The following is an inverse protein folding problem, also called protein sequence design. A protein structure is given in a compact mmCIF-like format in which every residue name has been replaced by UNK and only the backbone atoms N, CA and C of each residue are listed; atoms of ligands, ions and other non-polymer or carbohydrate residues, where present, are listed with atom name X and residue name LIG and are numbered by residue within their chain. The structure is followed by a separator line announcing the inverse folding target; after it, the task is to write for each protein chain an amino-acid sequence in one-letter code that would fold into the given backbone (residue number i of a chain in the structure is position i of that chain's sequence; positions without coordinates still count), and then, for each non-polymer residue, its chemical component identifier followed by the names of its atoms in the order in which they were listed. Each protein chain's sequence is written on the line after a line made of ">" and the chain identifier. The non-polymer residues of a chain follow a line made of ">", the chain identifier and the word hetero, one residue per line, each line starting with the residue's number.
data_IF_740884524627
#
_entry.id   IF_740884524627
#
_cell.length_a   1.000
_cell.length_b   1.000
_cell.length_c   1.000
_cell.angle_alpha   90.00
_cell.angle_beta   90.00
_cell.angle_gamma   90.00
#
_symmetry.space_group_name_H-M   'P 1'
#
loop_
_entity.id
_entity.type
_entity.pdbx_description
1 polymer ?
#
# COMPACT_ATOMS: atom_id res chain seq x y z
N UNK A 1 -27.02 11.67 -12.54
CA UNK A 1 -27.84 10.29 -13.10
C UNK A 1 -28.51 10.84 -14.15
N UNK A 2 -27.64 10.37 -15.48
CA UNK A 2 -27.84 11.05 -16.67
C UNK A 2 -28.67 9.97 -17.59
N UNK A 3 -29.32 10.65 -18.46
CA UNK A 3 -30.30 9.50 -19.81
C UNK A 3 -29.15 8.54 -20.08
N UNK A 4 -27.88 8.30 -20.39
CA UNK A 4 -26.86 8.11 -21.23
C UNK A 4 -26.52 6.65 -20.03
N UNK A 5 -27.17 6.22 -18.68
CA UNK A 5 -26.73 5.10 -18.08
C UNK A 5 -27.71 4.54 -17.43
N UNK A 6 -29.23 5.05 -17.10
CA UNK A 6 -30.29 4.71 -17.06
C UNK A 6 -31.40 5.62 -17.24
N UNK A 7 -32.44 4.93 -17.15
CA UNK A 7 -33.77 5.71 -17.21
C UNK A 7 -34.46 5.19 -15.89
N UNK A 8 -35.21 6.05 -15.06
CA UNK A 8 -35.90 5.79 -13.97
C UNK A 8 -37.46 6.39 -14.26
N UNK A 9 -38.48 5.74 -13.57
CA UNK A 9 -39.62 5.53 -14.12
C UNK A 9 -40.12 4.77 -12.59
N UNK A 10 -41.36 6.01 -12.09
CA UNK A 10 -41.79 5.95 -10.99
C UNK A 10 -40.82 5.66 -9.38
N UNK A 11 -40.03 6.48 -9.57
CA UNK A 11 -38.35 6.22 -7.95
C UNK A 11 -37.87 5.25 -8.70
N UNK A 12 -37.91 3.57 -9.35
CA UNK A 12 -37.25 2.95 -9.75
C UNK A 12 -36.26 3.79 -11.11
N UNK A 13 -35.14 3.45 -11.39
CA UNK A 13 -33.80 3.16 -12.30
C UNK A 13 -34.00 1.95 -12.68
N UNK A 14 -34.08 1.85 -14.04
CA UNK A 14 -33.77 0.82 -15.24
C UNK A 14 -32.41 0.97 -15.53
N UNK A 15 -31.38 0.30 -15.17
CA UNK A 15 -30.10 1.04 -15.87
C UNK A 15 -29.69 0.38 -17.03
N UNK A 16 -28.82 1.00 -17.50
CA UNK A 16 -28.10 0.41 -19.47
C UNK A 16 -26.96 -0.23 -19.15
N UNK A 17 -26.83 -1.54 -19.84
CA UNK A 17 -26.00 -2.65 -19.97
C UNK A 17 -24.38 -2.21 -19.35
N UNK A 18 -23.66 -2.11 -18.11
CA UNK A 18 -22.83 -1.78 -17.88
C UNK A 18 -22.40 -1.15 -16.34
N UNK A 19 -24.34 -0.44 -16.01
CA UNK A 19 -24.27 0.30 -14.87
C UNK A 19 -25.22 -0.27 -13.98
N UNK A 20 -25.33 0.51 -12.61
CA UNK A 20 -25.92 -0.41 -11.60
C UNK A 20 -25.73 0.94 -10.50
N UNK A 21 -26.61 -0.14 -9.66
CA UNK A 21 -26.92 0.94 -8.42
C UNK A 21 -28.59 1.41 -8.79
N UNK A 22 -28.53 2.08 -7.21
CA UNK A 22 -30.40 2.43 -7.40
C UNK A 22 -30.48 4.10 -8.13
N UNK A 23 -29.35 4.09 -8.50
CA UNK A 23 -29.18 5.86 -9.60
C UNK A 23 -28.20 5.26 -10.80
N UNK A 24 -27.96 4.06 -11.26
CA UNK A 24 -27.07 3.62 -12.42
C UNK A 24 -26.04 4.43 -12.62
N UNK A 25 -25.46 5.17 -11.16
CA UNK A 25 -24.22 5.79 -10.93
C UNK A 25 -22.92 4.84 -11.24
N UNK A 26 -23.56 3.36 -10.75
CA UNK A 26 -21.88 2.48 -10.29
C UNK A 26 -21.80 1.79 -11.80
N UNK A 27 -20.73 1.70 -12.39
CA UNK A 27 -20.22 1.37 -13.53
C UNK A 27 -19.75 -0.12 -13.25
N UNK A 28 -20.13 -1.19 -13.55
CA UNK A 28 -20.31 -2.78 -13.46
C UNK A 28 -18.44 -3.24 -14.00
N UNK A 29 -17.93 -2.47 -14.93
CA UNK A 29 -16.77 -2.60 -15.48
C UNK A 29 -15.51 -3.02 -14.46
N UNK A 30 -15.54 -4.35 -14.12
CA UNK A 30 -14.77 -4.57 -12.55
C UNK A 30 -13.34 -4.53 -13.39
N UNK A 31 -12.32 -3.62 -14.37
CA UNK A 31 -11.34 -3.38 -14.46
C UNK A 31 -10.87 -2.70 -13.73
N UNK A 32 -11.43 -1.66 -13.13
CA UNK A 32 -10.88 -0.30 -11.77
C UNK A 32 -10.84 -0.67 -10.73
N UNK A 33 -11.28 -1.83 -10.37
CA UNK A 33 -10.54 -2.41 -8.99
C UNK A 33 -9.38 -3.59 -8.88
N UNK A 34 -9.01 -3.99 -10.17
CA UNK A 34 -7.65 -4.69 -10.60
C UNK A 34 -6.60 -3.93 -10.77
N UNK A 35 -5.47 -4.43 -9.48
CA UNK A 35 -4.60 -4.35 -9.73
C UNK A 35 -3.10 -5.41 -9.22
N UNK A 36 -2.38 -6.10 -10.38
CA UNK A 36 -1.58 -6.50 -10.45
C UNK A 36 -2.04 -8.06 -10.37
N UNK A 37 -3.47 -7.33 -11.53
CA UNK A 37 -4.49 -9.05 -11.61
C UNK A 37 -5.01 -9.32 -9.98
N UNK A 38 -5.07 -8.81 -9.02
CA UNK A 38 -5.99 -9.23 -7.73
C UNK A 38 -6.59 -7.82 -7.86
N UNK A 39 -7.96 -7.86 -7.50
CA UNK A 39 -9.44 -7.10 -7.21
C UNK A 39 -8.67 -6.61 -5.67
N UNK A 40 -8.41 -5.59 -5.64
CA UNK A 40 -8.18 -4.53 -4.53
C UNK A 40 -6.93 -5.31 -3.48
N UNK A 41 -6.16 -5.78 -4.73
CA UNK A 41 -4.55 -6.47 -3.49
C UNK A 41 -5.37 -7.25 -3.01
N UNK A 42 -6.07 -7.58 -2.93
CA UNK A 42 -6.71 -8.94 -2.08
C UNK A 42 -7.31 -8.58 -0.65
N UNK A 43 -7.55 -7.30 -0.68
CA UNK A 43 -7.56 -6.55 0.92
C UNK A 43 -8.96 -6.06 0.48
N UNK A 44 -9.92 -6.36 0.12
CA UNK A 44 -11.21 -5.12 0.27
C UNK A 44 -12.13 -5.92 -1.05
N UNK A 45 -13.31 -5.44 -1.06
CA UNK A 45 -14.21 -5.74 -1.80
C UNK A 45 -14.86 -4.32 -3.45
N UNK A 46 -14.70 -4.58 -4.46
CA UNK A 46 -15.05 -3.84 -5.58
C UNK A 46 -16.46 -3.01 -5.20
N UNK A 47 -16.57 -2.05 -4.64
CA UNK A 47 -17.82 -1.37 -4.81
C UNK A 47 -17.96 -0.06 -5.89
N UNK A 48 -18.80 -0.35 -6.95
CA UNK A 48 -19.06 0.46 -8.29
C UNK A 48 -17.28 1.34 -8.49
N UNK A 49 -16.44 0.36 -8.09
CA UNK A 49 -15.34 0.58 -9.51
C UNK A 49 -14.44 1.43 -8.54
N UNK A 50 -14.96 1.50 -7.15
CA UNK A 50 -13.74 1.75 -6.03
C UNK A 50 -13.87 0.79 -5.10
N UNK A 51 -12.00 0.41 -5.01
CA UNK A 51 -12.22 -0.25 -3.82
C UNK A 51 -12.65 0.02 -2.20
N UNK A 52 -13.90 -1.38 -1.35
CA UNK A 52 -13.75 -1.01 -0.06
C UNK A 52 -12.50 -1.61 1.05
N UNK A 53 -11.93 -1.29 1.65
CA UNK A 53 -10.92 -2.09 1.90
C UNK A 53 -11.47 -2.83 3.54
N UNK A 54 -10.85 -3.91 3.65
CA UNK A 54 -10.85 -4.47 5.14
C UNK A 54 -10.21 -3.33 6.01
N UNK A 55 -10.75 -4.03 7.30
CA UNK A 55 -9.68 -3.16 8.01
C UNK A 55 -8.59 -3.08 8.39
N UNK A 56 -7.66 -2.43 8.99
CA UNK A 56 -6.53 -2.01 8.55
C UNK A 56 -5.69 -1.84 7.12
N UNK A 57 -6.26 -1.96 6.19
CA UNK A 57 -6.15 -1.25 4.68
C UNK A 57 -6.57 -0.01 4.17
N UNK A 58 -5.68 0.69 3.51
CA UNK A 58 -5.91 1.96 2.94
C UNK A 58 -5.39 1.94 1.17
N UNK A 59 -5.99 2.97 0.90
CA UNK A 59 -5.84 3.31 -0.82
C UNK A 59 -6.20 3.06 -1.58
N UNK A 60 -6.22 3.40 -2.77
CA UNK A 60 -7.32 3.15 -4.01
C UNK A 60 -7.70 2.06 -4.26
N UNK A 61 -6.70 1.06 -4.06
CA UNK A 61 -6.90 -0.60 -3.93
C UNK A 61 -6.30 -1.72 -2.81
N UNK A 62 -6.42 -0.98 -1.42
CA UNK A 62 -5.92 -1.44 -0.28
C UNK A 62 -4.87 -2.21 -0.26
N UNK A 63 -3.69 -1.24 -1.28
CA UNK A 63 -2.33 -2.16 -1.00
C UNK A 63 -2.15 -1.74 -0.08
N UNK A 64 -1.94 -0.49 0.83
CA UNK A 64 -1.04 0.16 1.53
C UNK A 64 -1.56 -0.49 3.18
N UNK A 65 -1.20 -1.00 4.25
CA UNK A 65 -1.41 -1.66 5.71
C UNK A 65 -0.35 -0.88 6.65
N UNK A 66 -1.12 0.34 7.56
CA UNK A 66 -0.51 1.25 8.16
C UNK A 66 0.30 0.17 9.54
N UNK A 67 -0.50 -0.42 10.10
CA UNK A 67 -0.20 -1.22 10.67
C UNK A 67 0.87 -2.33 10.44
N UNK A 68 0.98 -2.80 9.14
CA UNK A 68 2.11 -3.59 8.75
C UNK A 68 3.61 -3.02 8.59
N UNK A 69 3.91 -3.43 9.56
CA UNK A 69 5.50 -3.01 9.70
C UNK A 69 6.12 -3.21 8.39
N UNK A 70 6.39 -1.75 7.43
CA UNK A 70 7.33 -1.98 6.85
C UNK A 70 8.69 -3.15 6.79
N UNK A 71 9.12 -3.70 5.27
CA UNK A 71 10.23 -4.06 5.59
C UNK A 71 11.35 -3.72 6.49
N UNK A 72 11.46 -2.51 6.41
CA UNK A 72 12.68 -2.11 6.65
C UNK A 72 12.29 -1.70 8.41
N UNK A 73 11.54 -1.43 9.23
CA UNK A 73 11.78 -1.59 10.58
C UNK A 73 11.41 -2.66 11.23
N UNK A 74 11.13 -3.85 10.30
CA UNK A 74 11.22 -5.18 10.74
C UNK A 74 12.94 -5.38 10.89
N UNK A 75 13.39 -5.39 9.76
CA UNK A 75 14.79 -5.77 9.41
C UNK A 75 15.71 -4.71 9.63
N UNK A 76 15.51 -3.69 10.67
CA UNK A 76 16.58 -2.64 11.17
C UNK A 76 17.46 -3.46 11.97
N UNK A 77 17.61 -3.90 13.03
CA UNK A 77 18.58 -4.63 13.56
C UNK A 77 18.95 -6.09 12.51
N UNK A 78 18.62 -6.31 11.61
CA UNK A 78 19.42 -7.02 10.38
C UNK A 78 19.92 -6.25 9.25
N UNK A 79 19.56 -5.17 9.25
CA UNK A 79 20.30 -4.06 8.29
C UNK A 79 21.97 -3.36 9.32
N UNK A 80 21.49 -3.03 10.25
CA UNK A 80 22.32 -2.62 11.27
C UNK A 80 23.63 -3.88 11.26
N UNK A 81 23.24 -4.91 11.77
CA UNK A 81 24.07 -5.78 11.78
C UNK A 81 24.95 -6.39 10.90
N UNK A 82 23.84 -6.35 9.35
CA UNK A 82 24.11 -6.89 7.96
C UNK A 82 25.28 -5.70 7.65
N UNK A 83 25.13 -4.59 7.70
CA UNK A 83 25.75 -3.72 6.59
C UNK A 83 27.37 -2.86 7.23
N UNK A 84 26.70 -3.27 8.97
CA UNK A 84 27.42 -2.46 9.94
C UNK A 84 28.32 -3.00 11.28
N UNK A 85 28.02 -4.34 11.18
CA UNK A 85 28.56 -5.29 12.59
C UNK A 85 28.10 -4.65 13.42
N UNK A 86 26.50 -3.99 13.66
CA UNK A 86 26.54 -3.69 14.83
C UNK A 86 25.06 -4.14 15.64
N UNK A 87 24.25 -3.69 16.88
CA UNK A 87 23.09 -3.31 17.18
C UNK A 87 22.85 -4.88 17.55
N UNK A 88 21.58 -5.18 18.23
CA UNK A 88 21.36 -6.20 19.01
C UNK A 88 21.71 -7.55 18.47
N UNK A 89 21.84 -7.76 17.38
CA UNK A 89 21.83 -9.23 16.74
C UNK A 89 23.11 -8.88 15.96
N UNK A 90 24.30 -8.68 16.64
CA UNK A 90 25.64 -8.47 16.66
C UNK A 90 26.31 -9.69 16.61
N UNK A 91 25.94 -10.73 17.93
CA UNK A 91 26.53 -11.80 18.14
C UNK A 91 26.18 -13.14 17.15
N UNK A 92 24.73 -12.97 16.96
CA UNK A 92 24.36 -14.22 15.85
C UNK A 92 23.51 -13.73 14.62
N UNK A 93 24.18 -12.80 14.22
CA UNK A 93 23.42 -12.04 12.40
C UNK A 93 23.10 -13.08 11.95
N UNK A 94 24.05 -13.72 11.15
CA UNK A 94 23.64 -14.66 10.12
C UNK A 94 22.49 -16.06 10.35
N UNK A 95 22.45 -16.08 11.59
CA UNK A 95 20.96 -16.84 12.52
C UNK A 95 19.71 -16.53 12.27
N UNK A 96 19.80 -15.25 12.81
CA UNK A 96 18.74 -14.20 13.06
C UNK A 96 18.24 -13.65 11.81
N UNK A 97 19.17 -13.23 10.72
CA UNK A 97 18.76 -12.77 9.44
C UNK A 97 18.88 -13.77 8.48
N UNK A 98 18.76 -14.54 8.36
CA UNK A 98 19.78 -15.55 7.23
C UNK A 98 19.04 -15.30 5.56
N UNK A 99 17.87 -14.41 5.42
CA UNK A 99 17.35 -13.93 3.90
C UNK A 99 17.67 -12.45 3.65
N UNK A 100 18.48 -11.84 5.05
CA UNK A 100 18.62 -10.22 4.86
C UNK A 100 19.95 -9.86 4.02
N UNK A 101 20.52 -9.73 2.87
CA UNK A 101 21.52 -9.47 2.40
C UNK A 101 21.71 -7.50 2.78
N UNK A 102 22.23 -7.06 3.87
CA UNK A 102 22.74 -5.76 3.98
C UNK A 102 24.16 -5.12 3.34
N UNK A 103 23.78 -3.79 2.89
CA UNK A 103 25.11 -3.70 2.12
C UNK A 103 24.96 -2.10 2.64
N UNK A 104 26.04 -1.37 3.37
CA UNK A 104 26.11 0.05 3.56
C UNK A 104 26.37 0.59 2.72
N UNK A 105 25.80 1.88 2.58
CA UNK A 105 25.66 2.68 1.84
C UNK A 105 26.89 4.11 2.21
N UNK A 106 27.94 4.47 1.29
CA UNK A 106 28.42 5.36 1.82
C UNK A 106 28.05 6.97 1.91
N UNK A 107 28.27 7.82 3.02
CA UNK A 107 27.72 8.39 3.13
C UNK A 107 27.85 9.44 2.19
N UNK A 108 26.82 10.29 1.86
CA UNK A 108 26.64 11.38 0.67
C UNK A 108 27.91 12.59 1.21
N UNK A 109 28.27 13.09 0.30
CA UNK A 109 29.48 14.06 0.38
C UNK A 109 28.88 15.17 1.71
N UNK A 110 29.76 15.96 2.36
CA UNK A 110 29.31 16.79 3.14
C UNK A 110 28.82 18.15 2.44
N UNK A 111 27.38 18.38 2.29
CA UNK A 111 27.04 19.23 1.78
C UNK A 111 27.20 20.45 2.71
N UNK A 112 27.56 21.65 1.87
CA UNK A 112 27.85 22.83 2.81
C UNK A 112 26.78 22.96 3.71
N UNK A 113 26.06 22.84 5.13
CA UNK A 113 25.00 23.77 6.02
C UNK A 113 24.48 22.58 6.92
N UNK A 114 24.91 21.51 6.67
CA UNK A 114 23.99 20.22 7.73
C UNK A 114 24.63 19.61 8.54
N UNK A 115 25.17 19.95 9.97
CA UNK A 115 25.19 19.28 11.05
C UNK A 115 24.92 19.77 12.38
N UNK A 116 23.88 18.96 12.85
CA UNK A 116 23.46 19.41 14.10
C UNK A 116 24.52 19.24 14.82
N UNK A 117 25.14 20.27 15.68
CA UNK A 117 26.06 20.07 16.53
C UNK A 117 25.81 19.19 17.63
N UNK A 118 26.73 18.70 18.49
CA UNK A 118 26.48 17.67 19.56
C UNK A 118 27.11 19.12 20.73
N UNK A 119 26.30 19.20 21.50
CA UNK A 119 27.00 20.32 22.72
C UNK A 119 27.26 19.81 23.70
N UNK A 120 28.90 19.94 23.82
CA UNK A 120 29.57 19.63 24.92
C UNK A 120 29.88 20.87 25.59
#
# INVERSE_FOLDING_TARGET
>A
PGPERGECVCGTCRCRPGFGGSGCGCPLGGGRCLRGGRECSGHGSCVCGTCRCHPGYEGPFCARCPSCHPPCRRLRDCADCGAFGRGPLRGNCSQACPRVTARGVPAPPPHPGAWCREET
#
